data_IF_405986143834
#
_entry.id   IF_405986143834
#
_cell.length_a   1.000
_cell.length_b   1.000
_cell.length_c   1.000
_cell.angle_alpha   90.00
_cell.angle_beta   90.00
_cell.angle_gamma   90.00
#
_symmetry.space_group_name_H-M   'P 1'
#
loop_
_entity.id
_entity.type
_entity.pdbx_description
1 polymer ?
#
# COMPACT_ATOMS: atom_id res chain seq x y z
N UNK A 1 -8.94 10.47 -25.47
CA UNK A 1 -9.65 9.95 -23.89
C UNK A 1 -10.31 11.00 -23.70
N UNK A 2 -11.91 10.68 -23.04
CA UNK A 2 -12.68 11.89 -22.69
C UNK A 2 -11.67 11.68 -21.16
N UNK A 3 -12.06 12.54 -20.22
CA UNK A 3 -11.31 13.44 -19.19
C UNK A 3 -11.39 11.90 -17.67
N UNK A 4 -13.16 11.37 -18.09
CA UNK A 4 -13.50 10.23 -17.45
C UNK A 4 -12.48 8.79 -17.90
N UNK A 5 -12.53 9.18 -18.90
CA UNK A 5 -11.73 7.24 -19.75
C UNK A 5 -10.15 7.51 -18.34
N UNK A 6 -9.31 8.26 -18.64
CA UNK A 6 -8.35 8.92 -17.66
C UNK A 6 -8.33 8.72 -16.07
N UNK A 7 -9.35 8.68 -15.93
CA UNK A 7 -9.42 9.24 -13.90
C UNK A 7 -9.64 7.66 -14.09
N UNK A 8 -10.14 6.91 -14.40
CA UNK A 8 -10.81 5.41 -14.63
C UNK A 8 -9.40 4.62 -14.50
N UNK A 9 -8.77 4.61 -15.38
CA UNK A 9 -7.35 4.41 -15.70
C UNK A 9 -6.73 4.25 -14.57
N UNK A 10 -6.35 5.38 -14.03
CA UNK A 10 -5.24 6.02 -12.94
C UNK A 10 -6.32 4.77 -11.84
N UNK A 11 -7.76 5.16 -11.33
CA UNK A 11 -8.20 4.77 -10.27
C UNK A 11 -7.70 3.05 -10.67
N UNK A 12 -7.27 2.74 -11.57
CA UNK A 12 -7.59 0.84 -11.64
C UNK A 12 -5.94 0.73 -12.03
N UNK A 13 -4.72 1.68 -11.93
CA UNK A 13 -3.62 1.46 -11.30
C UNK A 13 -3.66 1.71 -10.06
N UNK A 14 -4.58 2.50 -9.73
CA UNK A 14 -3.94 2.79 -7.81
C UNK A 14 -4.52 1.40 -7.19
N UNK A 15 -5.54 1.21 -7.68
CA UNK A 15 -6.21 -0.25 -7.08
C UNK A 15 -4.97 -1.27 -7.40
N UNK A 16 -4.19 -1.96 -8.47
CA UNK A 16 -3.29 -2.48 -8.38
C UNK A 16 -2.05 -2.01 -7.37
N UNK A 17 -1.71 -1.02 -7.11
CA UNK A 17 -0.47 -0.79 -6.42
C UNK A 17 -0.86 -1.17 -4.88
N UNK A 18 -1.63 -0.71 -4.52
CA UNK A 18 -2.87 -0.41 -3.17
C UNK A 18 -2.61 -2.22 -2.80
N UNK A 19 -2.76 -3.01 -3.53
CA UNK A 19 -3.15 -4.98 -3.55
C UNK A 19 -1.51 -5.40 -3.33
N UNK A 20 -0.92 -4.68 -4.34
CA UNK A 20 0.64 -5.37 -4.02
C UNK A 20 1.22 -5.17 -2.92
N UNK A 21 1.53 -3.74 -2.60
CA UNK A 21 1.24 -2.86 -0.66
C UNK A 21 1.09 -3.84 0.33
N UNK A 22 -0.15 -3.93 0.14
CA UNK A 22 -1.19 -4.86 1.08
C UNK A 22 -0.31 -5.97 1.33
N UNK A 23 -0.66 -7.02 0.05
CA UNK A 23 0.44 -8.24 0.31
C UNK A 23 1.83 -8.33 0.80
N UNK A 24 2.43 -6.92 0.47
CA UNK A 24 3.70 -7.27 0.58
C UNK A 24 4.23 -6.91 2.57
N UNK A 25 2.92 -6.17 2.88
CA UNK A 25 2.86 -5.38 4.22
C UNK A 25 2.98 -6.67 5.38
N UNK A 26 1.82 -7.47 4.54
CA UNK A 26 1.75 -8.69 5.35
C UNK A 26 2.30 -9.52 5.77
N UNK A 27 3.01 -9.70 4.10
CA UNK A 27 4.13 -10.53 4.24
C UNK A 27 5.48 -10.50 5.15
N UNK A 28 5.45 -8.78 4.92
CA UNK A 28 6.37 -8.41 5.76
C UNK A 28 6.12 -8.89 7.67
N UNK A 29 4.68 -8.80 7.89
CA UNK A 29 4.57 -8.93 9.47
C UNK A 29 4.60 -10.56 9.65
N UNK A 30 4.18 -11.39 8.51
CA UNK A 30 4.09 -12.27 9.17
C UNK A 30 5.92 -13.27 8.98
N UNK A 31 6.59 -12.67 8.03
CA UNK A 31 7.82 -13.05 8.24
C UNK A 31 8.84 -12.29 9.55
N UNK A 32 7.86 -11.25 9.87
CA UNK A 32 8.25 -11.17 11.80
C UNK A 32 8.38 -12.37 12.75
N UNK A 33 6.78 -11.93 12.59
CA UNK A 33 6.69 -13.44 13.58
C UNK A 33 6.95 -14.57 13.65
N UNK A 34 7.47 -15.19 12.02
CA UNK A 34 7.80 -16.18 11.92
C UNK A 34 9.64 -16.34 12.58
N UNK A 35 10.25 -15.05 12.60
CA UNK A 35 11.43 -15.02 12.67
C UNK A 35 11.72 -14.55 14.23
N UNK A 36 10.91 -13.79 15.03
CA UNK A 36 11.06 -13.28 15.80
C UNK A 36 12.32 -13.77 17.43
N UNK A 37 12.28 -15.02 17.07
CA UNK A 37 13.15 -15.93 18.52
C UNK A 37 14.20 -16.81 17.62
N UNK A 38 14.50 -16.22 15.71
CA UNK A 38 15.56 -17.10 15.81
C UNK A 38 16.15 -16.09 15.04
N UNK A 39 16.29 -14.78 14.56
CA UNK A 39 16.74 -13.92 13.88
C UNK A 39 17.34 -12.56 15.07
N UNK A 40 18.46 -11.87 14.20
CA UNK A 40 18.99 -10.73 15.01
C UNK A 40 17.94 -9.71 15.03
N UNK A 41 18.10 -8.94 16.55
CA UNK A 41 17.25 -7.85 16.89
C UNK A 41 16.99 -6.27 16.27
N UNK A 42 18.60 -6.40 15.35
CA UNK A 42 18.42 -5.21 14.65
C UNK A 42 17.35 -5.56 13.05
N UNK A 43 17.66 -7.15 12.77
CA UNK A 43 16.86 -7.47 11.52
C UNK A 43 15.26 -7.46 11.68
N UNK A 44 14.55 -7.54 12.89
CA UNK A 44 13.55 -7.38 13.10
C UNK A 44 13.07 -5.89 13.38
N UNK A 45 13.83 -5.12 13.97
CA UNK A 45 13.68 -3.45 13.80
C UNK A 45 13.77 -3.04 13.00
N UNK A 46 14.46 -3.30 11.57
CA UNK A 46 14.60 -3.11 10.22
C UNK A 46 13.22 -3.13 9.39
N UNK A 47 12.69 -4.66 9.81
CA UNK A 47 11.09 -5.26 9.32
C UNK A 47 10.09 -4.21 9.98
N UNK A 48 10.28 -4.22 11.38
CA UNK A 48 9.30 -3.11 11.67
C UNK A 48 9.01 -1.52 11.66
N UNK A 49 10.61 -0.83 10.83
CA UNK A 49 10.27 0.20 10.38
C UNK A 49 10.03 0.14 8.92
N UNK A 50 10.15 -0.60 8.43
CA UNK A 50 9.11 -1.81 6.82
C UNK A 50 7.84 -1.38 6.64
N UNK A 51 7.94 -2.19 7.71
CA UNK A 51 5.81 -2.39 7.88
C UNK A 51 5.36 -0.74 8.67
N UNK A 52 6.00 -0.18 9.38
CA UNK A 52 5.78 1.11 9.34
C UNK A 52 5.45 1.87 7.96
N UNK A 53 6.65 1.87 7.19
CA UNK A 53 6.96 2.51 6.30
C UNK A 53 5.39 2.16 5.02
N UNK A 54 5.90 0.93 4.86
CA UNK A 54 4.97 0.59 3.81
C UNK A 54 3.43 0.59 4.10
N UNK A 55 2.82 0.34 5.57
CA UNK A 55 1.09 1.11 6.12
C UNK A 55 0.96 2.56 5.52
N UNK A 56 2.10 3.37 6.13
CA UNK A 56 2.26 4.52 5.80
C UNK A 56 2.10 5.29 3.88
N UNK A 57 2.82 4.36 3.66
CA UNK A 57 2.08 4.59 1.80
C UNK A 57 1.16 3.46 1.28
N UNK A 58 0.50 2.82 1.95
CA UNK A 58 -1.11 1.88 1.90
C UNK A 58 -1.60 3.61 2.37
N UNK A 59 -1.82 4.06 3.23
CA UNK A 59 -2.51 4.87 3.59
C UNK A 59 -3.07 6.46 2.85
N UNK A 60 -1.65 6.57 2.71
CA UNK A 60 -1.18 7.83 1.43
C UNK A 60 -2.24 7.68 0.50
N UNK A 61 -1.60 6.45 -0.46
CA UNK A 61 -2.36 5.87 -1.48
C UNK A 61 -3.54 5.67 -1.79
N UNK A 62 -4.35 4.60 -0.35
CA UNK A 62 -6.25 5.19 -0.24
C UNK A 62 -6.24 6.44 -0.50
N UNK A 63 -5.50 7.42 0.07
CA UNK A 63 -6.23 8.94 0.09
C UNK A 63 -6.31 9.58 -1.15
N UNK A 64 -5.54 9.18 -1.60
CA UNK A 64 -4.94 9.54 -3.47
C UNK A 64 -6.45 8.77 -4.58
N UNK A 65 -6.09 7.43 -4.03
CA UNK A 65 -7.74 7.16 -5.00
C UNK A 65 -9.00 7.60 -4.33
N UNK A 66 -9.30 7.73 -3.30
CA UNK A 66 -10.75 8.41 -3.06
C UNK A 66 -10.67 9.73 -3.46
N UNK A 67 -9.55 10.35 -3.58
CA UNK A 67 -9.87 11.72 -3.79
C UNK A 67 -9.66 11.74 -5.27
N UNK A 68 -8.96 10.66 -6.59
CA UNK A 68 -9.48 10.62 -7.79
C UNK A 68 -10.96 10.28 -7.52
N UNK A 69 -11.50 9.55 -7.04
CA UNK A 69 -12.90 8.61 -7.20
C UNK A 69 -14.00 9.98 -7.30
N UNK A 70 -13.70 10.71 -5.33
CA UNK A 70 -14.41 11.52 -5.69
C UNK A 70 -14.34 12.86 -6.83
N UNK A 71 -13.07 13.03 -7.88
CA UNK A 71 -12.93 13.69 -8.69
C UNK A 71 -13.80 13.25 -10.07
N UNK A 72 -14.17 12.10 -9.89
CA UNK A 72 -14.94 11.15 -11.05
C UNK A 72 -16.57 11.35 -10.97
N UNK A 73 -16.79 11.30 -9.77
CA UNK A 73 -18.04 11.55 -9.35
C UNK A 73 -18.73 13.20 -9.47
N UNK A 74 -17.90 14.34 -9.21
CA UNK A 74 -17.60 15.31 -9.81
C UNK A 74 -18.09 15.84 -10.98
N UNK A 75 -17.74 14.60 -11.75
CA UNK A 75 -17.87 14.87 -13.57
C UNK A 75 -18.58 14.39 -14.43
#
# INVERSE_FOLDING_TARGET
MAKVDKLKEEIGWLKIIFAILIATDISLVAWGIQNYGKTRVLLLIIGAVGVFLFTSVIIWINRVAYRKINELEEL
#
